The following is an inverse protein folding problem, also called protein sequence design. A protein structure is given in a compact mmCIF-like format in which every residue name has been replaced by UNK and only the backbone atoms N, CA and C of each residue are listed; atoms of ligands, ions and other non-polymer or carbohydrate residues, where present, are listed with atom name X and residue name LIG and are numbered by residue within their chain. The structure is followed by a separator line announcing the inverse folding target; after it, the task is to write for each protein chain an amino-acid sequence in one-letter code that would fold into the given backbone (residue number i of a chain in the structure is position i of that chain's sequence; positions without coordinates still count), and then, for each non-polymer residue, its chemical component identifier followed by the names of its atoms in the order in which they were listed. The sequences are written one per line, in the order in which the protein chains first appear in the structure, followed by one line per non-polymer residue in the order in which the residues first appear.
data_IF_574777198836
#
_entry.id   IF_574777198836
#
_cell.length_a   1.000
_cell.length_b   1.000
_cell.length_c   1.000
_cell.angle_alpha   90.00
_cell.angle_beta   90.00
_cell.angle_gamma   90.00
#
_symmetry.space_group_name_H-M   'P 1'
#
loop_
_entity.id
_entity.type
_entity.pdbx_description
1 polymer ?
#
# COMPACT_ATOMS: atom_id res chain seq x y z
N UNK A 1 -13.69 -2.32 -1.73
CA UNK A 1 -13.70 -0.27 -1.72
C UNK A 1 -12.46 0.43 -2.01
N UNK A 2 -12.46 1.26 -2.87
CA UNK A 2 -11.64 1.83 -3.55
C UNK A 2 -11.87 3.13 -3.62
N UNK A 3 -10.73 4.08 -2.72
CA UNK A 3 -10.50 5.04 -2.30
C UNK A 3 -9.37 6.32 -3.31
N UNK A 4 -9.77 6.90 -3.60
CA UNK A 4 -8.40 8.09 -4.05
C UNK A 4 -8.41 9.09 -3.21
N UNK A 5 -7.11 9.46 -3.46
CA UNK A 5 -7.04 10.77 -2.41
C UNK A 5 -5.53 11.27 -3.03
N UNK A 6 -5.44 12.54 -3.41
CA UNK A 6 -4.48 13.53 -3.52
C UNK A 6 -3.40 13.78 -2.48
N UNK A 7 -2.06 13.97 -2.86
CA UNK A 7 -1.14 14.31 -1.37
C UNK A 7 -0.54 15.58 -1.89
N UNK A 8 -0.83 16.20 -3.49
CA UNK A 8 0.34 17.12 -3.53
C UNK A 8 1.60 17.24 -3.39
N UNK A 9 2.00 18.65 -2.96
CA UNK A 9 3.75 18.20 -2.80
C UNK A 9 3.77 18.44 -1.64
N UNK A 10 2.68 18.23 -0.28
CA UNK A 10 2.85 17.78 1.40
C UNK A 10 3.52 16.75 1.78
N UNK A 11 3.67 15.64 0.63
CA UNK A 11 4.16 14.36 0.91
C UNK A 11 5.03 13.67 -0.12
N UNK A 12 6.13 14.50 -0.48
CA UNK A 12 7.20 14.01 -1.24
C UNK A 12 7.91 12.77 -1.14
N UNK A 13 8.50 12.30 -2.27
CA UNK A 13 9.17 10.85 -1.76
C UNK A 13 10.59 11.51 -2.33
N UNK A 14 11.37 12.72 -2.45
CA UNK A 14 12.32 13.10 -2.49
C UNK A 14 12.47 14.56 -2.47
N UNK A 15 13.62 14.94 -2.29
CA UNK A 15 13.68 16.63 -2.48
C UNK A 15 13.42 17.24 -3.81
N UNK A 16 12.89 18.44 -3.24
CA UNK A 16 12.22 18.94 -4.87
C UNK A 16 13.11 19.81 -5.41
N UNK A 17 14.78 19.37 -5.53
CA UNK A 17 15.96 20.91 -5.61
C UNK A 17 16.27 20.57 -6.97
N UNK A 18 16.10 18.74 -7.56
CA UNK A 18 16.26 18.83 -9.14
C UNK A 18 15.11 18.44 -9.84
N UNK A 19 15.34 18.85 -11.30
CA UNK A 19 14.18 18.15 -12.43
C UNK A 19 13.82 17.25 -11.90
N UNK A 20 14.70 15.83 -12.05
CA UNK A 20 14.74 14.23 -11.46
C UNK A 20 13.94 13.89 -10.35
N UNK A 21 13.94 14.70 -9.80
CA UNK A 21 13.60 13.90 -8.07
C UNK A 21 11.92 14.68 -8.24
N UNK A 22 12.16 15.86 -8.88
CA UNK A 22 10.46 16.81 -8.98
C UNK A 22 9.64 15.82 -9.83
N UNK A 23 10.40 15.20 -11.10
CA UNK A 23 9.71 14.14 -11.55
C UNK A 23 9.65 12.79 -11.04
N UNK A 24 10.03 12.17 -10.47
CA UNK A 24 9.67 11.20 -9.30
C UNK A 24 8.80 11.37 -8.63
N UNK A 25 8.56 12.38 -7.64
CA UNK A 25 7.64 13.07 -7.13
C UNK A 25 6.14 13.42 -7.67
N UNK A 26 6.06 13.25 -8.96
CA UNK A 26 4.93 13.02 -9.39
C UNK A 26 4.25 11.51 -10.16
N UNK A 27 3.81 10.93 -9.17
CA UNK A 27 3.24 9.85 -9.01
C UNK A 27 2.17 9.24 -8.63
N UNK A 28 1.36 8.17 -8.82
CA UNK A 28 0.92 7.65 -8.96
C UNK A 28 0.83 6.34 -7.51
N UNK A 29 0.16 6.00 -6.38
CA UNK A 29 0.66 4.61 -5.77
C UNK A 29 -0.77 4.27 -5.59
N UNK A 30 -0.40 2.98 -5.48
CA UNK A 30 -1.58 1.95 -5.58
C UNK A 30 -1.18 1.12 -4.20
N UNK A 31 -1.92 1.35 -3.74
CA UNK A 31 -1.80 0.26 -2.19
C UNK A 31 -2.84 -0.98 -2.12
N UNK A 32 -2.76 -1.46 -2.13
CA UNK A 32 -4.42 -2.88 -1.78
C UNK A 32 -3.27 -3.40 -0.73
N UNK A 33 -4.72 -3.01 0.10
CA UNK A 33 -5.10 -3.69 1.61
C UNK A 33 -5.68 -4.88 1.58
N UNK A 34 -5.34 -6.22 1.64
CA UNK A 34 -6.04 -7.44 2.38
C UNK A 34 -7.15 -6.44 3.15
N UNK A 35 -8.45 -7.55 3.17
CA UNK A 35 -9.68 -7.47 4.73
C UNK A 35 -8.41 -8.47 5.92
N UNK A 36 -8.37 -7.99 6.56
CA UNK A 36 -7.34 -8.30 7.98
C UNK A 36 -8.11 -9.75 8.36
N UNK A 37 -9.61 -9.71 8.63
CA UNK A 37 -10.19 -10.59 8.77
C UNK A 37 -10.52 -11.62 8.01
N UNK A 38 -10.51 -11.92 6.70
CA UNK A 38 -10.10 -12.74 5.81
C UNK A 38 -8.94 -13.50 5.97
N UNK A 39 -8.00 -12.70 5.86
CA UNK A 39 -6.23 -13.12 5.96
C UNK A 39 -6.23 -13.84 7.58
N UNK A 40 -7.00 -13.38 8.38
CA UNK A 40 -6.80 -14.48 10.29
C UNK A 40 -7.89 -15.80 9.56
N UNK A 41 -9.12 -15.29 9.04
CA UNK A 41 -9.50 -16.86 8.87
C UNK A 41 -8.83 -17.97 8.09
N UNK A 42 -7.98 -17.18 7.01
CA UNK A 42 -7.23 -18.20 5.97
C UNK A 42 -5.96 -18.66 6.79
N UNK A 43 -5.62 -18.23 8.12
CA UNK A 43 -4.42 -18.41 8.84
C UNK A 43 -4.88 -19.62 9.63
N UNK A 44 -6.22 -19.71 10.09
CA UNK A 44 -6.45 -19.97 11.07
C UNK A 44 -7.25 -21.59 10.26
N UNK A 45 -7.53 -21.36 9.47
CA UNK A 45 -7.96 -22.25 8.76
C UNK A 45 -6.98 -23.49 8.03
N UNK A 46 -5.62 -22.86 7.93
CA UNK A 46 -4.15 -23.53 7.45
C UNK A 46 -4.02 -23.79 8.54
N UNK A 47 -3.92 -23.36 9.80
CA UNK A 47 -3.41 -24.23 10.55
C UNK A 47 -4.05 -25.30 11.66
N UNK A 48 -5.47 -25.17 11.22
CA UNK A 48 -6.39 -26.78 11.45
C UNK A 48 -6.09 -27.80 10.30
N UNK A 49 -5.87 -27.20 9.23
CA UNK A 49 -5.19 -28.85 8.44
C UNK A 49 -4.07 -29.05 8.52
N UNK A 50 -3.02 -28.30 9.59
CA UNK A 50 -1.87 -29.00 9.61
C UNK A 50 -1.49 -30.30 10.66
N UNK A 51 -2.73 -30.12 11.78
CA UNK A 51 -2.59 -30.95 13.23
C UNK A 51 -3.41 -32.43 12.71
N UNK A 52 -3.18 -32.78 11.45
CA UNK A 52 -3.37 -34.39 11.14
C UNK A 52 -2.50 -35.61 10.64
#
# INVERSE_FOLDING_TARGET
RMTAAGRSYYVPVADNDTAENRSKNRRTRIVVLPKLDQFYDLIEQGMQGGAN
#
